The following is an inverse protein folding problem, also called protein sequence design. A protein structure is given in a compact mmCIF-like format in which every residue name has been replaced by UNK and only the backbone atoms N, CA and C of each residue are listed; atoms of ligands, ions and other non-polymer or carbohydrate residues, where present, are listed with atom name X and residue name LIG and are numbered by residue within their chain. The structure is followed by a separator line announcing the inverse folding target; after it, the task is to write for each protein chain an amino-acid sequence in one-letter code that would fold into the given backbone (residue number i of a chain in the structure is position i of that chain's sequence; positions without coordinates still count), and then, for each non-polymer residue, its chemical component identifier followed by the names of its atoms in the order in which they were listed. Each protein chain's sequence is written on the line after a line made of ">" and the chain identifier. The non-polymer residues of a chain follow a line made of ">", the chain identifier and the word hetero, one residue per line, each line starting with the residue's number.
data_IF_500988992436
#
_entry.id   IF_500988992436
#
_cell.length_a   1.000
_cell.length_b   1.000
_cell.length_c   1.000
_cell.angle_alpha   90.00
_cell.angle_beta   90.00
_cell.angle_gamma   90.00
#
_symmetry.space_group_name_H-M   'P 1'
#
loop_
_entity.id
_entity.type
_entity.pdbx_description
1 polymer ?
#
# COMPACT_ATOMS: atom_id res chain seq x y z
N UNK A 1 -3.52 17.75 21.69
CA UNK A 1 -3.10 17.36 20.45
C UNK A 1 -2.96 15.67 20.04
N UNK A 2 -3.69 14.97 18.87
CA UNK A 2 -3.33 14.26 18.62
C UNK A 2 -1.61 13.55 18.31
N UNK A 3 -1.60 12.94 18.72
CA UNK A 3 0.13 11.94 18.47
C UNK A 3 0.28 11.18 17.06
N UNK A 4 0.59 12.52 15.97
CA UNK A 4 0.30 11.82 14.64
C UNK A 4 1.14 10.40 14.64
N UNK A 5 0.72 9.12 14.44
CA UNK A 5 1.11 7.80 13.94
C UNK A 5 2.22 8.43 12.96
N UNK A 6 3.18 7.79 13.33
CA UNK A 6 4.53 7.94 12.26
C UNK A 6 4.32 7.12 10.88
N UNK A 7 4.21 7.40 9.56
CA UNK A 7 3.79 6.77 8.47
C UNK A 7 5.12 6.09 8.46
N UNK A 8 6.28 6.03 8.70
CA UNK A 8 7.68 5.07 8.79
C UNK A 8 7.77 4.33 10.27
N UNK A 9 7.92 2.97 10.39
CA UNK A 9 8.71 2.56 10.86
C UNK A 9 9.96 1.82 10.38
N UNK A 10 10.91 1.73 11.43
CA UNK A 10 12.04 0.58 11.04
C UNK A 10 12.07 -0.54 11.18
N UNK A 11 12.96 -1.53 10.69
CA UNK A 11 12.83 -3.19 10.47
C UNK A 11 13.30 -3.43 12.21
N UNK A 12 14.19 -2.61 12.62
CA UNK A 12 14.70 -2.27 14.53
C UNK A 12 13.53 -2.57 15.24
N UNK A 13 12.77 -0.86 15.03
CA UNK A 13 11.45 -1.06 15.88
C UNK A 13 10.70 -2.14 15.78
N UNK A 14 10.12 -2.72 14.66
CA UNK A 14 9.39 -3.45 14.48
C UNK A 14 9.39 -4.80 14.98
N UNK A 15 10.94 -5.54 15.17
CA UNK A 15 11.21 -6.46 15.56
C UNK A 15 11.11 -7.10 16.92
N UNK A 16 11.11 -5.54 17.56
CA UNK A 16 10.87 -5.38 19.28
C UNK A 16 9.60 -5.05 19.17
N UNK A 17 8.62 -4.66 18.54
CA UNK A 17 7.49 -4.71 18.88
C UNK A 17 6.83 -6.13 18.96
N UNK A 18 6.97 -6.54 17.84
CA UNK A 18 6.13 -7.96 17.95
C UNK A 18 6.59 -8.95 18.90
N UNK A 19 7.58 -8.60 19.80
CA UNK A 19 8.04 -9.47 20.91
C UNK A 19 7.29 -9.28 22.18
N UNK A 20 7.00 -7.95 21.96
CA UNK A 20 6.54 -7.42 23.16
C UNK A 20 5.00 -7.58 23.56
N UNK A 21 4.25 -7.77 25.07
CA UNK A 21 2.94 -7.86 25.21
C UNK A 21 2.41 -6.63 24.60
N UNK A 22 3.32 -5.46 25.01
CA UNK A 22 2.54 -3.76 24.03
C UNK A 22 2.50 -3.93 22.66
N UNK A 23 3.24 -4.76 21.99
CA UNK A 23 3.11 -5.30 20.37
C UNK A 23 1.76 -5.67 20.61
N UNK A 24 1.27 -6.62 21.29
CA UNK A 24 0.12 -7.58 20.72
C UNK A 24 -0.98 -6.60 19.82
N UNK A 25 -0.69 -5.86 19.58
CA UNK A 25 -1.92 -5.07 19.08
C UNK A 25 -1.13 -4.69 17.58
N UNK A 26 -0.05 -4.73 17.29
CA UNK A 26 0.17 -5.10 15.87
C UNK A 26 -0.03 -6.02 14.94
N UNK A 27 -0.49 -5.40 13.91
CA UNK A 27 -0.47 -6.35 12.75
C UNK A 27 0.20 -5.88 11.46
N UNK A 28 0.96 -6.87 11.30
CA UNK A 28 1.48 -6.69 10.21
C UNK A 28 1.09 -7.12 9.31
N UNK A 29 1.08 -6.68 7.98
CA UNK A 29 0.52 -6.50 6.54
C UNK A 29 1.61 -6.91 5.57
N UNK A 30 2.23 -8.25 4.41
CA UNK A 30 2.31 -8.43 3.26
C UNK A 30 1.28 -7.63 1.94
N UNK A 31 1.92 -6.22 1.78
CA UNK A 31 0.80 -5.84 0.40
C UNK A 31 1.54 -5.94 -1.03
N UNK A 32 2.36 -6.69 -1.08
CA UNK A 32 3.52 -7.31 -2.09
C UNK A 32 2.38 -7.25 -3.00
N UNK A 33 2.64 -6.78 -4.41
CA UNK A 33 2.11 -6.76 -5.74
C UNK A 33 3.22 -6.17 -6.78
N UNK A 34 2.93 -7.16 -7.67
CA UNK A 34 3.33 -6.85 -9.06
C UNK A 34 2.77 -6.91 -10.49
N UNK A 35 3.97 -5.95 -11.20
CA UNK A 35 3.27 -5.76 -12.25
C UNK A 35 3.20 -7.40 -13.45
N UNK A 36 2.45 -7.43 -14.02
CA UNK A 36 2.37 -9.21 -14.13
C UNK A 36 3.51 -9.01 -15.45
N UNK A 37 3.96 -8.43 -16.00
CA UNK A 37 5.17 -8.86 -16.82
C UNK A 37 6.35 -8.69 -15.98
N UNK A 38 6.55 -8.68 -14.76
CA UNK A 38 8.02 -9.17 -13.51
C UNK A 38 7.14 -10.75 -13.63
N UNK A 39 6.51 -11.20 -13.81
CA UNK A 39 6.21 -13.04 -13.59
C UNK A 39 6.75 -13.48 -12.48
N UNK A 40 6.34 -12.64 -11.36
CA UNK A 40 6.51 -13.21 -9.28
C UNK A 40 5.11 -13.40 -9.05
N UNK A 41 4.60 -14.09 -8.53
CA UNK A 41 3.71 -14.01 -7.50
C UNK A 41 3.80 -14.38 -6.15
N UNK A 42 3.22 -13.10 -5.48
CA UNK A 42 3.38 -12.53 -4.33
C UNK A 42 2.74 -13.31 -3.37
N UNK A 43 1.67 -13.67 -3.22
CA UNK A 43 1.33 -14.69 -2.89
C UNK A 43 1.86 -16.05 -2.37
N UNK A 44 2.60 -16.59 -3.39
CA UNK A 44 3.42 -17.99 -3.54
C UNK A 44 4.72 -17.43 -2.61
N UNK A 45 5.08 -16.37 -2.68
CA UNK A 45 6.29 -15.57 -2.18
C UNK A 45 5.96 -15.39 -0.79
N UNK A 46 5.21 -14.86 -0.26
CA UNK A 46 4.37 -14.98 1.14
C UNK A 46 4.24 -16.17 1.69
N UNK A 47 3.85 -17.19 1.18
CA UNK A 47 4.06 -18.72 1.90
C UNK A 47 5.08 -19.22 1.94
N UNK A 48 6.08 -18.88 1.38
CA UNK A 48 7.68 -19.05 1.48
C UNK A 48 8.65 -18.30 2.80
N UNK A 49 8.14 -17.18 2.63
CA UNK A 49 8.91 -16.20 3.53
C UNK A 49 7.62 -14.84 3.99
N UNK A 50 7.71 -14.43 5.05
CA UNK A 50 7.34 -13.64 5.37
C UNK A 50 7.81 -12.77 6.85
N UNK A 51 7.23 -11.77 7.57
CA UNK A 51 7.66 -11.32 8.82
C UNK A 51 6.74 -12.10 9.57
N UNK A 52 7.33 -13.03 11.03
CA UNK A 52 6.40 -13.57 11.72
C UNK A 52 5.09 -12.78 11.95
N UNK A 53 4.18 -13.29 11.73
CA UNK A 53 2.67 -12.94 12.74
C UNK A 53 2.41 -11.70 11.15
N UNK A 54 2.76 -11.44 9.97
CA UNK A 54 2.41 -11.13 9.01
C UNK A 54 1.07 -12.02 8.57
N UNK A 55 -0.09 -11.14 8.32
CA UNK A 55 -1.12 -11.81 7.11
C UNK A 55 -0.75 -10.88 5.64
N UNK A 56 -1.32 -11.57 4.60
CA UNK A 56 -1.06 -11.45 3.17
C UNK A 56 -2.27 -10.68 2.79
N UNK A 57 -2.32 -9.21 2.37
CA UNK A 57 -2.91 -7.86 2.00
C UNK A 57 -3.12 -8.32 0.21
N UNK A 58 -3.68 -8.99 -0.32
CA UNK A 58 -4.06 -9.35 -1.31
C UNK A 58 -4.79 -7.65 -2.36
N UNK A 59 -3.73 -6.99 -2.69
CA UNK A 59 -4.48 -5.85 -3.96
C UNK A 59 -5.71 -5.76 -4.59
N UNK A 60 -5.60 -6.87 -5.24
CA UNK A 60 -6.38 -7.23 -6.37
C UNK A 60 -7.81 -7.87 -5.74
N UNK A 61 -8.01 -8.39 -4.79
CA UNK A 61 -8.56 -8.77 -3.58
C UNK A 61 -9.75 -7.38 -2.93
N UNK A 62 -8.86 -7.29 -2.50
CA UNK A 62 -9.60 -5.54 -2.03
C UNK A 62 -9.16 -4.47 -2.84
N UNK A 63 -10.15 -4.21 -4.18
CA UNK A 63 -10.36 -3.24 -4.74
C UNK A 63 -11.78 -3.72 -5.66
N UNK A 64 -12.56 -2.16 -6.21
CA UNK A 64 -13.30 -2.90 -6.30
C UNK A 64 -13.92 -3.32 -7.93
N UNK A 65 -14.02 -4.56 -7.51
CA UNK A 65 -13.85 -5.72 -9.08
C UNK A 65 -14.98 -5.23 -10.25
N UNK A 66 -15.57 -4.86 -9.75
CA UNK A 66 -17.01 -4.00 -10.89
C UNK A 66 -16.58 -2.91 -11.82
N UNK A 67 -15.67 -2.19 -11.23
CA UNK A 67 -15.02 -1.22 -12.33
C UNK A 67 -13.77 -1.87 -13.06
N UNK A 68 -14.36 -1.25 -14.74
CA UNK A 68 -13.41 -1.76 -15.95
C UNK A 68 -11.76 -1.18 -15.16
N UNK A 69 -11.34 -0.56 -14.22
CA UNK A 69 -10.08 0.07 -14.31
C UNK A 69 -9.54 -0.90 -13.33
N UNK A 70 -8.39 -0.76 -13.53
CA UNK A 70 -7.28 -1.56 -12.02
C UNK A 70 -7.09 -0.98 -10.67
N UNK A 71 -7.53 -1.31 -9.84
CA UNK A 71 -7.12 -0.83 -8.64
C UNK A 71 -8.13 -0.06 -7.86
N UNK A 72 -8.80 -0.20 -8.36
CA UNK A 72 -10.07 0.74 -7.53
C UNK A 72 -10.58 0.24 -6.11
N UNK A 73 -10.82 2.19 -5.58
CA UNK A 73 -10.88 1.96 -4.31
C UNK A 73 -12.53 0.80 -4.30
N UNK A 74 -12.28 -0.18 -2.76
CA UNK A 74 -13.55 -1.10 -2.86
C UNK A 74 -14.34 -0.08 -2.34
N UNK A 75 -15.64 -1.09 -1.69
CA UNK A 75 -16.79 -0.24 -0.67
C UNK A 75 -16.28 -0.11 0.67
N UNK A 76 -16.90 0.76 1.58
CA UNK A 76 -16.13 0.95 2.76
C UNK A 76 -16.87 -0.78 3.31
N UNK A 77 -17.81 -1.50 3.51
CA UNK A 77 -18.10 -2.74 3.58
C UNK A 77 -16.95 -3.61 3.49
N UNK A 78 -16.82 -3.73 1.63
CA UNK A 78 -15.97 -4.77 1.51
C UNK A 78 -14.34 -4.58 1.84
N UNK A 79 -13.80 -2.99 1.97
CA UNK A 79 -12.37 -2.95 2.79
C UNK A 79 -12.87 -3.76 4.21
N UNK A 80 -13.90 -3.26 5.27
CA UNK A 80 -14.04 -3.47 6.34
C UNK A 80 -14.13 -5.47 6.61
N UNK A 81 -15.01 -5.98 5.77
CA UNK A 81 -14.58 -7.43 5.85
C UNK A 81 -13.94 -7.66 5.68
N UNK A 82 -12.91 -7.55 4.52
CA UNK A 82 -11.89 -8.08 3.65
C UNK A 82 -10.47 -7.26 5.28
N UNK A 83 -10.44 -6.26 6.02
CA UNK A 83 -9.53 -6.14 7.17
C UNK A 83 -9.99 -7.45 8.36
N UNK A 84 -11.20 -7.27 8.72
CA UNK A 84 -12.02 -7.94 9.93
C UNK A 84 -11.24 -9.63 9.59
N UNK A 85 -11.47 -10.01 8.41
CA UNK A 85 -10.50 -11.69 8.20
C UNK A 85 -9.13 -11.58 8.10
N UNK A 86 -8.96 -10.86 8.53
CA UNK A 86 -7.04 -10.61 9.16
C UNK A 86 -6.96 -10.40 10.41
N UNK A 87 -8.33 -10.35 11.35
CA UNK A 87 -7.88 -9.89 12.80
C UNK A 87 -7.36 -8.73 13.38
N UNK A 88 -7.98 -7.82 11.93
CA UNK A 88 -7.31 -6.33 12.54
C UNK A 88 -8.88 -5.91 13.15
N UNK A 89 -8.21 -5.22 14.37
CA UNK A 89 -9.17 -3.85 15.17
C UNK A 89 -8.85 -2.92 14.61
N UNK A 90 -10.05 -1.38 14.98
CA UNK A 90 -10.06 -0.26 14.74
C UNK A 90 -8.67 0.48 15.29
N UNK A 91 -8.36 -0.13 16.56
CA UNK A 91 -7.32 0.54 17.67
C UNK A 91 -5.74 -0.66 16.99
N UNK A 92 -6.09 -1.32 15.99
CA UNK A 92 -4.50 -1.82 15.95
C UNK A 92 -3.78 -0.73 15.27
N UNK A 93 -2.41 -1.23 15.72
CA UNK A 93 -1.59 -0.46 14.80
C UNK A 93 -0.75 -1.23 13.63
N UNK A 94 -0.94 -1.41 12.47
CA UNK A 94 -1.01 -1.72 11.29
C UNK A 94 0.03 -1.18 10.38
N UNK A 95 1.20 -1.90 10.14
CA UNK A 95 2.53 -2.09 9.61
C UNK A 95 2.20 -2.72 8.30
N UNK A 96 2.37 -2.22 7.34
CA UNK A 96 2.46 -2.68 6.46
C UNK A 96 3.83 -2.77 5.29
N UNK A 97 4.41 -3.36 4.40
CA UNK A 97 5.74 -3.92 3.56
C UNK A 97 5.45 -4.84 2.71
N UNK A 98 5.92 -4.62 1.89
CA UNK A 98 6.34 -5.32 0.51
C UNK A 98 7.39 -5.85 0.08
N UNK A 99 7.66 -6.56 -1.07
CA UNK A 99 8.87 -7.81 -1.40
C UNK A 99 9.21 -7.15 -2.42
N UNK A 100 9.08 -6.23 -2.91
CA UNK A 100 9.54 -5.27 -4.38
C UNK A 100 11.01 -5.08 -3.74
N UNK A 101 11.92 -4.98 -4.90
CA UNK A 101 13.53 -5.16 -4.89
C UNK A 101 13.62 -3.58 -4.50
N UNK A 102 12.82 -2.67 -4.49
CA UNK A 102 13.03 -0.92 -4.31
C UNK A 102 12.76 -0.82 -3.03
N UNK A 103 12.46 -1.73 -1.99
CA UNK A 103 11.95 -1.69 -0.71
C UNK A 103 10.67 -1.07 -0.63
N UNK A 104 10.01 -0.39 -1.12
CA UNK A 104 8.94 -0.11 -0.56
C UNK A 104 8.11 -0.04 -2.73
N UNK A 105 7.13 -0.49 -2.93
CA UNK A 105 5.95 -0.40 -4.28
C UNK A 105 4.77 -0.18 -4.12
N UNK A 106 3.94 -1.43 -3.49
CA UNK A 106 2.84 -1.73 -3.17
C UNK A 106 2.02 -1.17 -1.89
N UNK A 107 3.47 -1.20 -0.74
CA UNK A 107 2.84 -0.91 0.44
C UNK A 107 2.30 0.54 0.91
N UNK A 108 2.99 1.88 0.25
CA UNK A 108 2.21 2.64 0.04
C UNK A 108 0.80 3.07 -0.07
N UNK A 109 0.38 1.90 -1.03
CA UNK A 109 -1.06 1.89 -1.29
C UNK A 109 -1.94 1.48 -0.56
N UNK A 110 -1.53 0.28 0.23
CA UNK A 110 -2.45 0.07 1.30
C UNK A 110 -2.36 1.21 2.40
N UNK A 111 -1.00 1.23 2.80
CA UNK A 111 -1.11 2.21 3.94
C UNK A 111 -2.59 3.53 3.91
N UNK A 112 -2.26 4.23 2.39
CA UNK A 112 -3.10 5.69 1.89
C UNK A 112 -4.56 4.69 2.54
N UNK A 113 -4.51 3.46 1.68
CA UNK A 113 -5.96 3.08 1.77
C UNK A 113 -6.81 2.69 3.58
N UNK A 114 -5.84 2.20 3.74
CA UNK A 114 -6.52 2.27 5.51
C UNK A 114 -6.82 4.12 6.00
N UNK A 115 -6.04 4.75 5.55
CA UNK A 115 -6.36 6.17 6.10
C UNK A 115 -7.48 6.66 5.35
N UNK A 116 -7.90 6.80 4.28
CA UNK A 116 -8.69 6.91 3.72
C UNK A 116 -10.18 6.51 3.94
N UNK A 117 -9.98 5.65 4.49
CA UNK A 117 -11.20 4.49 5.52
C UNK A 117 -10.84 4.86 6.72
N UNK A 118 -10.32 5.81 6.95
CA UNK A 118 -10.39 6.59 8.48
C UNK A 118 -9.80 5.54 10.08
N UNK A 119 -8.25 5.02 9.25
CA UNK A 119 -7.83 4.03 10.24
C UNK A 119 -6.53 5.40 9.85
N UNK A 120 -5.92 5.96 10.86
CA UNK A 120 -5.00 6.61 10.83
C UNK A 120 -3.46 6.17 11.64
N UNK A 121 -3.49 5.08 12.48
CA UNK A 121 -2.71 4.03 13.21
C UNK A 121 -2.36 3.02 12.24
N UNK A 122 -1.28 3.87 11.25
CA UNK A 122 -1.07 2.90 10.37
C UNK A 122 0.18 3.43 9.37
N UNK A 123 1.20 2.77 9.68
CA UNK A 123 2.98 2.67 9.39
C UNK A 123 2.98 1.44 7.95
N UNK A 124 4.44 2.31 7.34
CA UNK A 124 4.77 1.85 6.05
C UNK A 124 6.31 0.98 6.90
N UNK A 125 6.57 -0.14 6.16
CA UNK A 125 7.85 -0.41 6.69
C UNK A 125 9.17 -0.17 5.95
N UNK A 126 9.77 0.79 6.93
CA UNK A 126 11.65 1.37 5.70
C UNK A 126 11.73 0.12 5.27
N UNK A 127 12.36 0.48 3.94
CA UNK A 127 13.46 -0.64 3.23
C UNK A 127 12.41 -2.25 3.17
N UNK A 128 11.22 -2.05 2.89
CA UNK A 128 10.36 -3.81 3.16
C UNK A 128 10.82 -4.77 3.67
N UNK A 129 10.58 -5.68 3.11
CA UNK A 129 11.24 -7.04 3.46
C UNK A 129 12.83 -7.17 3.21
N UNK A 130 12.61 -6.77 2.13
CA UNK A 130 14.41 -6.43 1.27
C UNK A 130 15.34 -6.55 2.24
N UNK A 131 15.19 -4.74 3.31
CA UNK A 131 15.60 -4.40 4.55
C UNK A 131 15.67 -5.32 5.64
N UNK A 132 14.50 -6.14 6.22
CA UNK A 132 13.96 -6.85 7.00
C UNK A 132 15.27 -7.74 7.15
N UNK A 133 15.34 -8.42 5.92
CA UNK A 133 15.99 -9.59 5.51
C UNK A 133 17.65 -9.41 5.66
N UNK A 134 18.33 -7.90 5.32
CA UNK A 134 19.21 -7.98 4.93
C UNK A 134 20.62 -7.41 6.74
N UNK A 135 19.08 -6.61 7.50
CA UNK A 135 19.43 -6.83 8.90
C UNK A 135 19.43 -8.08 10.24
N UNK A 136 19.35 -9.10 9.02
CA UNK A 136 19.43 -10.47 9.50
C UNK A 136 17.81 -11.01 10.42
N UNK A 137 16.84 -10.38 10.45
CA UNK A 137 15.28 -10.89 10.90
C UNK A 137 14.65 -11.93 10.75
N UNK A 138 13.97 -12.58 11.45
CA UNK A 138 13.97 -13.61 11.44
C UNK A 138 12.33 -13.53 10.22
N UNK A 139 12.47 -14.77 9.06
CA UNK A 139 11.07 -14.80 8.60
C UNK A 139 10.45 -16.25 8.86
N UNK A 140 9.81 -16.58 8.31
CA UNK A 140 8.58 -17.91 8.47
C UNK A 140 7.72 -18.37 7.17
N UNK A 141 7.48 -19.29 7.47
CA UNK A 141 6.86 -19.88 6.21
C UNK A 141 5.39 -20.36 7.16
N UNK A 142 5.04 -20.43 8.57
CA UNK A 142 4.17 -20.46 9.49
C UNK A 142 2.91 -19.34 9.47
N UNK A 143 1.81 -20.02 9.13
CA UNK A 143 0.54 -19.27 8.90
C UNK A 143 -0.47 -18.85 9.76
N UNK A 144 -0.32 -17.70 10.01
CA UNK A 144 -1.78 -17.25 11.11
C UNK A 144 -3.03 -16.97 10.34
N UNK A 145 -3.86 -17.73 11.04
CA UNK A 145 -5.53 -17.71 10.52
C UNK A 145 -6.12 -16.98 11.70
N UNK A 146 -6.40 -15.16 12.28
CA UNK A 146 -6.47 -14.74 13.16
C UNK A 146 -8.53 -14.84 12.93
N UNK A 147 -9.09 -14.67 14.12
CA UNK A 147 -10.47 -14.93 14.37
C UNK A 147 -11.04 -13.36 13.44
N UNK A 148 -12.02 -13.71 12.54
CA UNK A 148 -12.48 -11.96 12.22
C UNK A 148 -13.03 -11.37 13.51
N UNK A 149 -13.01 -9.97 12.83
CA UNK A 149 -13.34 -8.79 14.36
C UNK A 149 -14.26 -7.60 13.65
N UNK A 150 -14.53 -6.98 14.49
CA UNK A 150 -16.00 -5.75 14.24
C UNK A 150 -15.21 -4.65 13.87
N UNK A 151 -14.18 -4.86 12.65
CA UNK A 151 -13.55 -3.81 11.86
C UNK A 151 -14.67 -3.02 11.45
N UNK A 152 -14.35 -1.65 11.36
CA UNK A 152 -15.09 -0.60 10.79
C UNK A 152 -14.76 0.07 9.88
N UNK A 153 -15.36 0.56 8.52
CA UNK A 153 -14.90 1.70 7.50
C UNK A 153 -15.34 2.68 7.12
N UNK A 154 -15.20 4.14 6.93
CA UNK A 154 -15.27 5.22 6.66
C UNK A 154 -14.50 5.63 5.61
N UNK A 155 -15.18 5.93 4.54
CA UNK A 155 -14.71 6.12 3.01
C UNK A 155 -14.88 7.97 3.43
N UNK A 156 -13.93 8.38 3.75
CA UNK A 156 -12.71 9.75 3.50
C UNK A 156 -13.09 10.18 1.74
N UNK A 157 -13.50 11.29 1.19
CA UNK A 157 -14.07 11.63 0.30
C UNK A 157 -12.59 12.28 -0.46
N UNK A 158 -12.35 13.08 0.99
CA UNK A 158 -11.30 14.27 0.42
C UNK A 158 -9.41 13.84 0.05
N UNK A 159 -9.59 12.11 -0.09
CA UNK A 159 -8.24 11.88 -0.23
C UNK A 159 -8.11 11.38 -1.67
N UNK A 160 -8.89 11.77 -2.36
CA UNK A 160 -9.54 10.84 -3.50
C UNK A 160 -10.22 12.10 -4.28
N UNK A 161 -9.30 12.09 -5.72
CA UNK A 161 -10.01 13.06 -6.97
C UNK A 161 -10.76 11.93 -7.45
N UNK A 162 -11.77 12.41 -8.20
CA UNK A 162 -12.50 11.75 -9.49
C UNK A 162 -11.94 12.22 -10.66
N UNK A 163 -12.30 11.46 -12.08
CA UNK A 163 -12.02 11.73 -13.51
C UNK A 163 -12.30 13.40 -13.58
N UNK A 164 -13.56 14.05 -13.20
CA UNK A 164 -14.38 15.19 -13.35
C UNK A 164 -13.29 15.97 -12.64
N UNK A 165 -13.23 15.80 -11.40
CA UNK A 165 -12.41 16.95 -10.60
C UNK A 165 -10.79 17.07 -11.06
N UNK A 166 -10.39 15.70 -12.08
CA UNK A 166 -9.18 16.19 -12.72
C UNK A 166 -9.48 17.02 -13.70
N UNK A 167 -10.30 17.00 -14.30
CA UNK A 167 -10.63 17.71 -15.79
C UNK A 167 -11.32 18.91 -15.52
N UNK A 168 -11.89 19.11 -14.33
CA UNK A 168 -11.86 20.57 -14.03
C UNK A 168 -10.59 21.35 -13.80
N UNK A 169 -9.46 20.80 -13.23
CA UNK A 169 -8.29 21.51 -12.70
C UNK A 169 -7.27 21.33 -13.97
N UNK A 170 -7.54 21.28 -15.28
CA UNK A 170 -6.93 21.54 -16.32
C UNK A 170 -7.17 22.83 -16.81
N UNK A 171 -8.53 23.00 -16.30
CA UNK A 171 -8.76 24.56 -16.95
C UNK A 171 -8.58 25.52 -15.30
N UNK A 172 -8.67 25.46 -13.96
CA UNK A 172 -8.94 26.28 -12.95
C UNK A 172 -7.37 26.19 -12.32
N UNK A 173 -6.60 24.85 -12.47
CA UNK A 173 -4.91 24.91 -12.19
C UNK A 173 -5.38 24.79 -10.51
N UNK A 174 -6.54 24.69 -9.41
CA UNK A 174 -6.73 25.05 -8.14
C UNK A 174 -5.51 23.86 -7.42
N UNK A 175 -5.41 23.06 -8.03
CA UNK A 175 -4.35 22.05 -7.36
C UNK A 175 -3.11 21.48 -8.51
N UNK A 176 -1.96 21.61 -7.83
CA UNK A 176 -0.44 20.68 -8.74
C UNK A 176 -1.19 19.17 -9.29
N UNK A 177 -1.16 18.48 -10.08
CA UNK A 177 -1.02 17.15 -10.41
C UNK A 177 0.02 16.66 -10.46
N UNK A 178 0.29 15.76 -9.65
CA UNK A 178 1.99 14.84 -9.82
C UNK A 178 1.95 13.75 -10.13
N UNK A 179 2.41 13.46 -10.99
CA UNK A 179 2.40 11.81 -11.45
C UNK A 179 3.44 11.13 -11.67
N UNK A 180 3.24 9.87 -10.69
CA UNK A 180 4.24 8.97 -10.00
C UNK A 180 5.26 8.10 -11.13
N UNK A 181 4.26 8.22 -12.60
CA UNK A 181 5.08 7.11 -13.21
C UNK A 181 6.44 7.46 -13.69
N UNK A 182 7.00 6.17 -14.37
CA UNK A 182 8.49 6.74 -14.63
C UNK A 182 8.44 7.31 -16.02
N UNK A 183 9.63 8.31 -16.14
CA UNK A 183 9.92 9.92 -17.22
C UNK A 183 9.31 9.44 -18.27
N UNK A 184 9.51 7.94 -18.61
CA UNK A 184 9.13 7.78 -20.50
C UNK A 184 8.33 7.42 -20.88
N UNK A 185 7.28 6.94 -19.79
CA UNK A 185 5.66 6.65 -19.60
C UNK A 185 5.24 8.32 -19.52
N UNK A 186 5.29 9.40 -19.00
CA UNK A 186 5.32 10.35 -18.55
C UNK A 186 5.41 11.62 -19.95
N UNK A 187 6.74 11.02 -20.60
CA UNK A 187 6.77 11.59 -21.81
C UNK A 187 6.42 11.01 -23.22
N UNK A 188 5.84 9.92 -23.05
CA UNK A 188 4.97 9.48 -24.29
C UNK A 188 6.20 8.51 -24.96
N UNK A 189 7.23 8.23 -24.33
CA UNK A 189 8.40 7.85 -24.74
C UNK A 189 8.37 5.73 -25.02
N UNK A 190 8.23 5.44 -23.72
CA UNK A 190 7.96 4.00 -23.02
C UNK A 190 6.63 3.66 -23.28
N UNK A 191 6.48 2.65 -23.62
CA UNK A 191 4.84 1.89 -23.37
C UNK A 191 3.89 2.08 -22.01
N UNK A 192 2.68 2.31 -22.09
CA UNK A 192 2.17 1.93 -21.10
C UNK A 192 2.45 0.12 -20.75
N UNK A 193 1.71 -0.40 -19.40
CA UNK A 193 1.84 -1.89 -18.93
C UNK A 193 0.93 -2.14 -19.74
N UNK A 194 -0.57 -1.70 -20.06
CA UNK A 194 -2.14 -1.63 -20.44
C UNK A 194 -1.73 -1.71 -22.12
N UNK A 195 -2.11 -2.70 -23.16
CA UNK A 195 -2.13 -2.99 -24.69
C UNK A 195 -3.12 -1.48 -25.00
N UNK A 196 -4.72 -1.30 -24.44
CA UNK A 196 -5.21 -0.33 -24.86
C UNK A 196 -4.92 0.90 -23.92
N UNK A 197 -3.38 1.25 -23.61
CA UNK A 197 -3.14 2.58 -22.98
C UNK A 197 -2.03 3.41 -24.18
N UNK A 198 -2.24 4.57 -24.32
CA UNK A 198 -1.09 5.24 -25.21
C UNK A 198 -0.24 6.02 -23.94
N UNK A 199 1.20 6.07 -24.10
CA UNK A 199 1.93 6.68 -23.01
C UNK A 199 1.72 8.13 -23.51
N UNK A 200 2.01 8.67 -22.42
CA UNK A 200 1.70 10.41 -22.07
C UNK A 200 1.42 10.43 -20.96
N UNK A 201 0.69 12.08 -21.02
CA UNK A 201 0.23 12.67 -18.96
C UNK A 201 -0.60 14.00 -19.40
N UNK A 202 -1.66 13.89 -18.21
CA UNK A 202 -2.44 14.94 -18.42
C UNK A 202 -1.73 16.54 -18.30
N UNK A 203 -2.66 17.28 -18.89
CA UNK A 203 -1.99 18.89 -19.16
C UNK A 203 -1.68 18.86 -18.08
N UNK A 204 -0.87 19.70 -17.88
CA UNK A 204 -0.55 20.65 -16.62
C UNK A 204 0.05 19.71 -15.72
N UNK A 205 -0.11 18.73 -15.62
CA UNK A 205 0.52 17.78 -14.58
C UNK A 205 2.48 17.92 -14.66
N UNK A 206 2.62 17.15 -13.09
CA UNK A 206 4.68 17.68 -13.43
C UNK A 206 4.54 15.99 -12.95
N UNK A 207 6.02 15.79 -13.40
CA UNK A 207 6.06 14.46 -13.07
C UNK A 207 7.92 14.86 -12.48
N UNK A 208 7.42 14.41 -10.96
CA UNK A 208 8.85 15.01 -9.86
C UNK A 208 9.80 13.41 -10.39
N UNK A 209 11.13 13.60 -9.87
CA UNK A 209 11.84 12.28 -10.50
C UNK A 209 11.68 11.27 -9.29
N UNK A 210 11.31 10.14 -10.49
CA UNK A 210 10.63 9.40 -10.34
C UNK A 210 11.13 8.90 -8.92
N UNK A 211 9.56 7.59 -8.46
CA UNK A 211 9.29 7.45 -6.82
C UNK A 211 9.94 6.64 -6.82
N UNK A 212 11.34 6.04 -7.20
CA UNK A 212 12.12 5.04 -7.33
C UNK A 212 13.25 6.28 -6.12
N UNK A 213 13.32 7.39 -6.08
CA UNK A 213 13.80 8.47 -5.55
C UNK A 213 13.43 8.78 -4.00
N UNK A 214 12.08 8.45 -3.93
CA UNK A 214 12.11 8.80 -2.44
C UNK A 214 12.43 7.93 -1.32
N UNK A 215 13.78 7.76 -1.00
CA UNK A 215 14.20 7.41 0.10
C UNK A 215 13.90 8.36 1.42
N UNK A 216 14.24 7.55 2.52
CA UNK A 216 14.22 8.20 3.91
C UNK A 216 16.10 7.82 3.84
N UNK A 217 16.64 9.66 3.81
CA UNK A 217 18.19 9.34 3.86
C UNK A 217 18.38 9.07 5.50
#
# INVERSE_FOLDING_TARGET
>A
MSLQTKALVTAKWLSQAIKTRAGANVRVLDASWYLPKLKRNSASEFKKRHIPGAAYFDLDRCSDQTSPLDHMLPSAGDFAEYISRRGITNDAHVVVYDASEQGAFSAPRVWWMFRVFGHHTVSVLDGGLKHWMQEGYPVTEEREKPEPTDYRAMLDRSWVKTYEDILDNIETKEFQLVDARPAGRFKGRDPEPRDNTEPGHVPGSINPVPFFFLRSS
#
